data_IF_240386238852
#
_entry.id   IF_240386238852
#
_cell.length_a   1.000
_cell.length_b   1.000
_cell.length_c   1.000
_cell.angle_alpha   90.00
_cell.angle_beta   90.00
_cell.angle_gamma   90.00
#
_symmetry.space_group_name_H-M   'P 1'
#
loop_
_entity.id
_entity.type
_entity.pdbx_description
1 polymer ?
#
# COMPACT_ATOMS: atom_id res chain seq x y z
N UNK A 1 -21.57 -65.67 26.14
CA UNK A 1 -20.36 -64.81 26.81
C UNK A 1 -19.84 -64.73 24.58
N UNK A 2 -19.63 -63.41 25.04
CA UNK A 2 -19.83 -62.00 25.65
C UNK A 2 -20.21 -61.05 24.22
N UNK A 3 -22.03 -60.86 23.81
CA UNK A 3 -22.28 -59.25 22.81
C UNK A 3 -21.95 -58.43 23.31
N UNK A 4 -20.96 -57.89 24.28
CA UNK A 4 -21.66 -56.78 24.96
C UNK A 4 -20.71 -55.60 24.79
N UNK A 5 -19.62 -55.98 23.41
CA UNK A 5 -18.53 -55.09 23.44
C UNK A 5 -18.47 -54.26 22.16
N UNK A 6 -19.54 -54.73 21.26
CA UNK A 6 -20.14 -53.96 19.58
C UNK A 6 -20.95 -52.91 20.35
N UNK A 7 -21.80 -52.74 21.22
CA UNK A 7 -23.20 -51.57 21.63
C UNK A 7 -22.37 -50.56 21.90
N UNK A 8 -21.43 -50.03 22.94
CA UNK A 8 -20.84 -48.64 22.80
C UNK A 8 -20.09 -48.17 21.67
N UNK A 9 -19.64 -49.46 20.87
CA UNK A 9 -18.75 -48.33 19.50
C UNK A 9 -20.40 -48.36 18.66
N UNK A 10 -21.21 -48.77 18.51
CA UNK A 10 -22.50 -48.48 18.00
C UNK A 10 -23.14 -47.58 18.07
N UNK A 11 -23.18 -47.01 19.36
CA UNK A 11 -23.94 -45.98 19.96
C UNK A 11 -22.89 -44.72 20.20
N UNK A 12 -21.32 -44.81 19.48
CA UNK A 12 -20.90 -43.81 19.60
C UNK A 12 -20.36 -43.48 17.92
N UNK A 13 -20.98 -44.43 17.04
CA UNK A 13 -20.67 -44.08 16.18
C UNK A 13 -22.18 -43.25 15.72
N UNK A 14 -23.45 -43.98 15.90
CA UNK A 14 -24.67 -42.92 15.79
C UNK A 14 -24.67 -41.80 16.13
N UNK A 15 -24.06 -41.33 17.90
CA UNK A 15 -24.08 -40.41 18.69
C UNK A 15 -23.11 -39.13 17.50
N UNK A 16 -22.18 -39.96 16.62
CA UNK A 16 -20.83 -38.96 16.07
C UNK A 16 -21.69 -38.45 14.39
N UNK A 17 -22.52 -39.72 14.16
CA UNK A 17 -23.00 -39.03 12.99
C UNK A 17 -24.23 -38.35 13.31
N UNK A 18 -25.27 -38.24 14.12
CA UNK A 18 -26.38 -37.02 14.33
C UNK A 18 -25.27 -35.90 14.58
N UNK A 19 -24.38 -35.99 15.56
CA UNK A 19 -23.48 -34.65 16.11
C UNK A 19 -22.79 -34.39 14.15
N UNK A 20 -22.50 -34.72 13.94
CA UNK A 20 -22.03 -34.30 12.47
C UNK A 20 -23.07 -34.02 11.73
N UNK A 21 -23.93 -34.32 11.51
CA UNK A 21 -25.44 -34.08 10.62
C UNK A 21 -25.96 -32.66 11.42
N UNK A 22 -26.32 -32.41 12.68
CA UNK A 22 -26.19 -31.18 13.52
C UNK A 22 -25.51 -30.21 13.31
N UNK A 23 -24.19 -30.06 13.37
CA UNK A 23 -23.27 -29.67 12.87
C UNK A 23 -23.23 -28.87 11.22
N UNK A 24 -23.34 -29.60 9.89
CA UNK A 24 -23.82 -29.41 9.06
C UNK A 24 -25.03 -28.73 8.89
N UNK A 25 -26.15 -29.16 9.63
CA UNK A 25 -27.34 -28.14 9.32
C UNK A 25 -27.38 -26.83 10.03
N UNK A 26 -26.49 -26.94 11.26
CA UNK A 26 -26.33 -25.30 11.56
C UNK A 26 -25.27 -24.73 10.55
N UNK A 27 -24.10 -25.11 9.88
CA UNK A 27 -23.60 -24.46 9.69
C UNK A 27 -24.06 -23.94 8.10
N UNK A 28 -25.23 -24.59 7.18
CA UNK A 28 -26.31 -24.23 6.77
C UNK A 28 -27.65 -23.62 7.08
N UNK A 29 -27.61 -23.43 8.21
CA UNK A 29 -28.80 -22.71 8.21
C UNK A 29 -27.92 -21.35 8.80
N UNK A 30 -26.88 -21.02 9.05
CA UNK A 30 -25.88 -19.80 9.61
C UNK A 30 -25.26 -19.31 7.93
N UNK A 31 -24.75 -20.23 6.86
CA UNK A 31 -24.70 -20.20 5.46
C UNK A 31 -26.17 -19.41 4.92
N UNK A 32 -26.98 -19.68 4.58
CA UNK A 32 -28.72 -19.53 4.49
C UNK A 32 -28.74 -18.22 4.87
N UNK A 33 -28.72 -18.23 7.03
CA UNK A 33 -28.74 -16.78 6.99
C UNK A 33 -28.45 -15.45 6.47
N UNK A 34 -26.61 -15.63 6.81
CA UNK A 34 -25.87 -14.93 5.62
C UNK A 34 -26.18 -14.54 4.67
N UNK A 35 -26.57 -15.25 3.30
CA UNK A 35 -26.91 -15.29 2.01
C UNK A 35 -28.29 -13.86 2.33
N UNK A 36 -28.74 -14.68 3.38
CA UNK A 36 -29.99 -14.16 3.25
C UNK A 36 -29.97 -12.43 3.94
N UNK A 37 -29.20 -12.17 4.24
CA UNK A 37 -28.85 -11.06 5.06
C UNK A 37 -27.81 -10.20 4.27
N UNK A 38 -27.14 -10.55 3.70
CA UNK A 38 -26.56 -10.08 2.09
C UNK A 38 -27.45 -9.80 1.27
N UNK A 39 -28.47 -10.73 0.41
CA UNK A 39 -29.67 -10.25 -0.17
C UNK A 39 -30.52 -9.02 0.34
N UNK A 40 -30.42 -8.00 1.68
CA UNK A 40 -31.30 -7.38 2.01
C UNK A 40 -30.81 -6.25 1.48
N UNK A 41 -32.22 -5.53 0.70
CA UNK A 41 -32.20 -4.05 0.01
C UNK A 41 -31.06 -2.86 0.35
N UNK A 42 -30.91 -3.01 2.22
CA UNK A 42 -30.16 -2.25 2.95
C UNK A 42 -29.22 -2.75 3.14
N UNK A 43 -28.76 -3.90 3.02
CA UNK A 43 -27.11 -4.51 3.17
C UNK A 43 -26.54 -3.54 0.85
N UNK A 44 -27.12 -4.21 0.28
CA UNK A 44 -27.05 -3.88 -0.94
C UNK A 44 -26.78 -2.21 -0.87
N UNK A 45 -27.13 -1.68 -0.52
CA UNK A 45 -26.85 -0.28 -0.54
C UNK A 45 -25.74 0.53 0.40
N UNK A 46 -26.26 -0.22 1.39
CA UNK A 46 -24.72 0.19 2.22
C UNK A 46 -23.53 -0.14 2.61
N UNK A 47 -23.00 -1.69 1.55
CA UNK A 47 -22.00 -2.13 1.46
C UNK A 47 -21.21 -1.44 0.61
N UNK A 48 -21.22 -0.33 0.09
CA UNK A 48 -19.91 -0.08 -0.71
C UNK A 48 -19.47 0.66 0.64
N UNK A 49 -20.12 2.11 1.30
CA UNK A 49 -19.83 2.55 2.61
C UNK A 49 -19.25 1.88 3.23
N UNK A 50 -19.91 0.57 4.14
CA UNK A 50 -19.25 -0.36 5.04
C UNK A 50 -17.65 -0.86 4.30
N UNK A 51 -17.43 -1.13 2.66
CA UNK A 51 -16.43 -1.94 2.72
C UNK A 51 -15.32 -1.00 2.94
N UNK A 52 -16.12 0.41 2.26
CA UNK A 52 -14.91 1.98 1.88
C UNK A 52 -14.54 1.77 3.64
N UNK A 53 -15.55 2.02 4.52
CA UNK A 53 -15.04 2.15 6.12
C UNK A 53 -13.92 1.20 6.58
N UNK A 54 -14.10 -0.21 6.65
CA UNK A 54 -13.74 -1.44 7.14
C UNK A 54 -12.39 -1.10 5.90
N UNK A 55 -12.01 -0.56 4.75
CA UNK A 55 -10.74 -0.19 3.86
C UNK A 55 -9.96 0.47 5.04
N UNK A 56 -10.90 1.87 5.24
CA UNK A 56 -9.92 2.98 5.91
C UNK A 56 -9.50 2.24 7.23
N UNK A 57 -9.82 1.63 8.09
CA UNK A 57 -9.71 1.34 9.24
C UNK A 57 -8.87 0.02 9.37
N UNK A 58 -8.79 -0.73 8.12
CA UNK A 58 -7.44 -1.59 7.83
C UNK A 58 -6.47 -1.03 7.50
N UNK A 59 -6.47 0.54 6.83
CA UNK A 59 -5.39 1.07 6.22
C UNK A 59 -4.93 1.78 6.97
N UNK A 60 -5.66 2.47 8.62
CA UNK A 60 -5.07 2.95 9.67
C UNK A 60 -4.19 2.14 10.95
N UNK A 61 -5.00 0.57 11.04
CA UNK A 61 -4.46 -0.28 11.56
C UNK A 61 -2.47 -0.64 10.74
N UNK A 62 -2.86 -0.84 9.57
CA UNK A 62 -1.70 -1.09 8.76
C UNK A 62 -0.73 -0.24 9.15
N UNK A 63 -0.93 1.27 9.25
CA UNK A 63 0.12 2.06 8.94
C UNK A 63 0.56 2.29 11.03
N UNK A 64 -0.35 2.13 12.21
CA UNK A 64 0.20 2.02 13.34
C UNK A 64 0.98 1.07 13.42
N UNK A 65 0.61 -0.04 13.10
CA UNK A 65 1.44 -1.33 13.47
C UNK A 65 3.12 -1.15 12.71
N UNK A 66 2.90 -0.49 11.48
CA UNK A 66 4.09 -0.41 10.78
C UNK A 66 4.89 0.49 11.29
N UNK A 67 4.64 1.62 11.84
CA UNK A 67 4.94 2.50 13.17
C UNK A 67 5.27 1.98 13.91
N UNK A 68 4.96 1.18 14.73
CA UNK A 68 5.32 0.72 16.01
C UNK A 68 6.32 -0.36 15.66
N UNK A 69 6.40 -0.85 14.73
CA UNK A 69 7.44 -1.75 14.67
C UNK A 69 8.92 -0.86 14.36
N UNK A 70 8.71 0.02 13.44
CA UNK A 70 10.18 0.73 12.81
C UNK A 70 10.39 1.41 13.13
N UNK A 71 9.66 2.36 14.21
CA UNK A 71 9.94 3.76 15.06
C UNK A 71 11.22 3.57 15.55
N UNK A 72 11.19 2.63 16.76
CA UNK A 72 12.36 2.57 17.82
C UNK A 72 13.40 1.79 16.82
N UNK A 73 13.58 1.00 15.83
CA UNK A 73 14.71 0.74 15.55
C UNK A 73 15.03 1.50 14.43
N UNK A 74 14.62 1.92 13.67
CA UNK A 74 15.07 3.04 13.00
C UNK A 74 15.88 4.38 13.57
N UNK A 75 15.03 4.57 14.43
CA UNK A 75 15.43 5.64 15.34
C UNK A 75 17.14 5.36 16.15
N UNK A 76 17.50 3.77 16.41
CA UNK A 76 18.33 3.06 17.14
C UNK A 76 19.51 3.54 15.92
N UNK A 77 18.85 2.85 14.12
CA UNK A 77 20.05 3.09 13.33
C UNK A 77 20.38 4.36 12.96
N UNK A 78 19.39 5.37 12.71
CA UNK A 78 20.08 6.58 12.18
C UNK A 78 20.79 7.42 13.53
N UNK A 79 20.88 6.74 15.02
CA UNK A 79 21.55 7.06 15.80
C UNK A 79 22.89 6.72 15.90
N UNK A 80 22.99 5.25 15.62
CA UNK A 80 24.27 4.43 15.22
C UNK A 80 24.81 5.21 13.99
N UNK A 81 23.98 5.74 12.68
CA UNK A 81 25.14 6.18 11.70
C UNK A 81 25.93 7.72 12.24
N UNK A 82 24.82 8.25 12.26
CA UNK A 82 25.53 9.90 12.88
C UNK A 82 26.11 9.71 13.97
N UNK A 83 26.67 8.32 15.02
CA UNK A 83 26.98 8.41 16.25
C UNK A 83 28.80 7.73 15.46
N UNK A 84 28.60 6.95 14.39
CA UNK A 84 30.00 6.08 13.78
C UNK A 84 30.38 7.18 12.62
N UNK A 85 29.59 8.49 12.18
CA UNK A 85 30.41 8.95 11.54
C UNK A 85 31.37 10.28 12.12
N UNK A 86 30.39 10.26 13.38
CA UNK A 86 31.31 11.86 14.17
C UNK A 86 32.59 10.43 15.01
N UNK A 87 32.57 9.67 15.21
CA UNK A 87 33.77 8.76 15.60
C UNK A 87 34.78 8.69 14.52
N UNK A 88 34.33 8.06 13.27
CA UNK A 88 34.93 8.18 11.84
C UNK A 88 35.98 8.99 11.66
N UNK A 89 35.01 10.58 11.37
CA UNK A 89 35.66 11.95 11.43
C UNK A 89 36.87 11.83 12.50
N UNK A 90 36.62 11.56 13.99
CA UNK A 90 37.34 11.84 14.99
C UNK A 90 38.88 11.01 14.98
N UNK A 91 38.72 10.04 14.32
CA UNK A 91 39.73 8.67 14.13
C UNK A 91 40.38 9.26 12.80
N UNK A 92 39.98 9.74 12.01
CA UNK A 92 40.53 10.00 10.70
C UNK A 92 41.45 11.51 10.89
N UNK A 93 40.65 12.32 11.84
CA UNK A 93 41.73 13.52 12.00
C UNK A 93 42.71 13.02 13.18
N UNK A 94 42.62 12.08 13.69
CA UNK A 94 43.59 12.38 14.79
C UNK A 94 44.86 10.86 13.87
N UNK A 95 44.17 10.08 12.89
CA UNK A 95 45.26 9.64 12.13
C UNK A 95 46.27 10.35 11.50
N UNK A 96 45.39 11.55 10.76
CA UNK A 96 46.22 12.49 9.84
C UNK A 96 47.12 13.43 10.88
N UNK A 97 46.72 13.99 12.04
CA UNK A 97 47.49 14.76 13.11
C UNK A 97 48.25 13.62 13.49
N UNK A 98 48.58 12.45 13.69
CA UNK A 98 49.87 11.62 14.28
C UNK A 98 50.80 11.33 13.12
N UNK A 99 50.15 11.48 12.08
CA UNK A 99 50.88 11.28 10.88
C UNK A 99 51.94 12.17 10.27
N UNK A 100 51.20 13.85 10.64
CA UNK A 100 52.06 14.82 10.32
C UNK A 100 53.07 15.58 11.50
N UNK A 101 52.75 15.21 12.39
CA UNK A 101 53.16 15.49 13.66
C UNK A 101 54.54 14.53 14.12
N UNK A 102 54.58 13.14 14.04
CA UNK A 102 55.62 11.82 13.76
C UNK A 102 56.45 11.99 12.33
N UNK A 103 56.26 12.70 11.43
CA UNK A 103 57.43 12.95 10.16
C UNK A 103 58.52 13.34 10.69
N UNK A 104 59.33 12.59 11.83
CA UNK A 104 60.77 13.00 11.83
C UNK A 104 61.49 12.95 11.10
N UNK A 105 61.24 13.19 8.87
CA UNK A 105 62.93 13.43 8.59
C UNK A 105 62.35 14.84 8.15
N UNK A 106 61.36 15.52 8.40
CA UNK A 106 61.55 16.92 8.05
C UNK A 106 61.23 18.35 8.43
N UNK A 107 60.32 17.67 9.64
CA UNK A 107 59.67 18.55 10.83
C UNK A 107 59.53 18.45 12.47
N UNK A 108 60.22 18.29 13.14
CA UNK A 108 60.38 18.06 14.21
C UNK A 108 59.55 19.27 14.87
N UNK A 109 58.33 19.05 14.87
CA UNK A 109 57.13 19.98 16.09
C UNK A 109 57.13 19.42 17.08
N UNK A 110 57.77 19.82 17.88
CA UNK A 110 57.36 19.88 19.14
C UNK A 110 55.78 20.88 19.62
N UNK A 111 54.72 19.79 19.66
CA UNK A 111 53.89 20.34 19.55
C UNK A 111 53.22 20.62 20.79
N UNK A 112 52.33 20.95 21.81
CA UNK A 112 52.00 20.76 23.26
C UNK A 112 50.43 20.13 23.32
N UNK A 113 50.04 19.09 23.86
CA UNK A 113 49.23 18.54 24.20
C UNK A 113 47.66 19.44 23.74
N UNK A 114 47.69 20.76 24.52
CA UNK A 114 46.76 21.31 23.78
C UNK A 114 46.49 21.96 22.61
N UNK A 115 47.80 22.15 21.89
CA UNK A 115 47.86 22.82 20.49
C UNK A 115 47.40 21.50 19.53
N UNK A 116 47.55 20.11 20.08
CA UNK A 116 47.80 18.50 19.47
C UNK A 116 46.15 18.92 19.40
N UNK A 117 45.27 18.82 20.50
CA UNK A 117 43.72 19.17 20.73
C UNK A 117 43.42 19.98 19.31
N UNK A 118 43.78 21.17 19.49
CA UNK A 118 43.14 22.11 19.01
C UNK A 118 43.40 21.85 17.17
N UNK A 119 44.14 21.49 16.58
CA UNK A 119 44.36 21.04 15.39
C UNK A 119 43.43 20.23 15.22
N UNK A 120 43.63 18.92 16.02
CA UNK A 120 42.77 17.90 15.72
C UNK A 120 40.63 18.40 15.50
N UNK A 121 40.65 19.18 16.91
CA UNK A 121 39.47 20.06 16.28
C UNK A 121 38.64 20.45 15.00
N UNK A 122 39.78 21.98 14.43
CA UNK A 122 39.52 22.10 13.11
C UNK A 122 40.22 21.20 12.13
N UNK A 123 40.66 19.84 12.28
CA UNK A 123 40.75 19.23 11.10
C UNK A 123 39.16 18.61 11.03
N UNK A 124 38.67 18.05 12.24
CA UNK A 124 37.13 17.47 12.20
C UNK A 124 36.35 18.53 11.45
N UNK A 125 36.50 19.79 12.05
CA UNK A 125 35.30 20.63 11.38
C UNK A 125 35.70 20.63 10.04
N UNK A 126 37.28 20.64 9.38
CA UNK A 126 37.39 20.85 8.00
C UNK A 126 36.82 19.58 7.18
N UNK A 127 36.54 18.37 7.97
CA UNK A 127 36.26 17.23 7.51
C UNK A 127 35.10 17.43 7.42
N UNK A 128 33.93 17.98 8.40
CA UNK A 128 32.98 17.99 8.75
C UNK A 128 31.83 18.86 7.09
N UNK A 129 33.35 20.27 7.16
CA UNK A 129 32.76 21.17 5.92
C UNK A 129 33.03 20.46 4.80
N UNK A 130 33.62 19.32 4.38
CA UNK A 130 34.18 19.03 2.98
C UNK A 130 32.91 17.35 2.72
N UNK A 131 32.88 16.92 4.16
CA UNK A 131 31.40 16.08 3.96
C UNK A 131 29.98 16.71 3.72
N UNK A 132 30.03 17.78 3.53
CA UNK A 132 28.89 18.46 3.69
C UNK A 132 28.62 19.00 2.35
N UNK A 133 30.07 19.14 1.70
CA UNK A 133 30.04 19.26 -0.23
C UNK A 133 29.83 17.71 -0.78
N UNK A 134 29.95 16.75 0.21
CA UNK A 134 29.88 15.63 -0.42
C UNK A 134 27.78 15.23 -0.85
N UNK A 135 27.46 14.47 -1.68
CA UNK A 135 26.48 14.34 -2.16
C UNK A 135 26.25 12.81 -1.01
N UNK A 136 26.73 12.86 0.26
CA UNK A 136 26.36 11.54 1.29
C UNK A 136 25.27 11.53 1.59
N UNK A 137 24.03 11.43 1.28
CA UNK A 137 22.83 10.95 1.99
C UNK A 137 22.60 9.63 3.32
N UNK A 138 22.55 10.81 4.41
CA UNK A 138 22.30 10.13 5.23
C UNK A 138 20.85 9.58 5.55
N UNK A 139 20.23 8.41 6.66
CA UNK A 139 19.47 7.96 6.58
C UNK A 139 18.15 8.99 7.40
N UNK A 140 17.11 8.77 7.07
CA UNK A 140 16.27 10.42 7.97
C UNK A 140 15.59 10.25 8.62
N UNK A 141 15.68 10.52 9.46
CA UNK A 141 15.28 10.87 10.87
C UNK A 141 13.23 10.81 11.19
N UNK A 142 13.03 11.07 9.72
CA UNK A 142 11.79 10.71 9.64
C UNK A 142 11.06 10.41 8.69
N UNK A 143 11.44 9.14 8.47
CA UNK A 143 11.57 8.32 7.18
C UNK A 143 10.46 7.44 7.67
N UNK A 144 10.17 6.83 9.17
CA UNK A 144 9.00 6.35 9.58
C UNK A 144 8.38 7.28 10.92
N UNK A 145 7.92 8.32 10.17
CA UNK A 145 6.76 9.06 10.53
C UNK A 145 5.48 8.27 10.78
N UNK A 146 4.26 8.38 11.58
CA UNK A 146 3.26 8.27 11.60
C UNK A 146 2.56 8.13 9.78
N UNK A 147 2.62 9.50 9.08
CA UNK A 147 2.05 9.70 8.03
C UNK A 147 3.07 9.13 6.72
N UNK A 148 4.46 9.00 6.73
CA UNK A 148 5.05 8.07 6.33
C UNK A 148 4.81 6.94 6.02
N UNK A 149 4.13 6.06 7.25
CA UNK A 149 3.61 4.66 7.61
C UNK A 149 2.50 4.49 6.91
N UNK A 150 1.81 5.21 7.44
CA UNK A 150 0.43 5.35 6.24
C UNK A 150 0.85 5.62 5.02
N UNK A 151 1.27 6.43 4.37
CA UNK A 151 1.70 6.32 2.81
C UNK A 151 2.30 5.03 2.52
N UNK A 152 3.07 4.61 3.18
CA UNK A 152 3.92 2.71 2.91
C UNK A 152 2.77 1.95 2.82
N UNK A 153 1.97 1.68 4.23
CA UNK A 153 1.04 0.99 4.10
C UNK A 153 -0.10 0.97 2.85
N UNK A 154 -0.48 1.96 2.61
CA UNK A 154 -1.33 2.82 1.51
C UNK A 154 -1.23 2.20 0.18
N UNK A 155 0.50 2.71 -0.01
CA UNK A 155 0.99 2.26 -1.20
C UNK A 155 1.47 0.40 -1.44
N UNK A 156 1.40 -0.41 -0.08
CA UNK A 156 1.25 -1.29 -0.15
C UNK A 156 0.05 -2.11 -0.65
N UNK A 157 -0.78 -1.89 -0.15
CA UNK A 157 -2.61 -2.23 -1.04
C UNK A 157 -2.52 -1.81 -2.23
N UNK A 158 -2.14 -0.47 -2.58
CA UNK A 158 -1.89 0.21 -4.04
C UNK A 158 -1.27 -0.94 -4.68
N UNK A 159 -0.50 -1.77 -4.70
CA UNK A 159 0.49 -2.40 -4.95
C UNK A 159 1.66 -1.76 -5.67
N UNK A 160 1.80 -0.43 -5.55
CA UNK A 160 2.53 0.64 -6.26
C UNK A 160 3.87 0.24 -5.94
N UNK A 161 4.01 -0.08 -4.40
CA UNK A 161 5.37 -0.15 -3.58
C UNK A 161 6.03 0.91 -3.00
N UNK A 162 6.37 0.76 -1.99
CA UNK A 162 7.20 2.24 -1.20
C UNK A 162 8.45 2.26 -1.92
N UNK A 163 8.84 1.73 -2.79
CA UNK A 163 10.40 1.94 -3.52
C UNK A 163 11.62 2.12 -2.74
N UNK A 164 11.66 3.42 -2.04
CA UNK A 164 12.34 3.32 -1.13
C UNK A 164 12.77 3.40 0.22
N UNK A 165 11.85 3.12 0.50
CA UNK A 165 11.44 2.57 2.10
C UNK A 165 10.70 1.13 2.21
N UNK A 166 12.05 0.31 2.97
CA UNK A 166 12.13 -1.15 2.86
C UNK A 166 11.36 -1.48 4.88
N UNK A 167 10.97 -1.89 5.02
CA UNK A 167 10.61 -2.71 6.24
C UNK A 167 11.96 -3.89 6.82
N UNK A 168 12.51 -2.79 7.60
CA UNK A 168 14.16 -3.56 8.24
C UNK A 168 13.65 -4.29 9.23
N UNK A 169 12.89 -4.77 10.28
CA UNK A 169 12.45 -5.82 10.97
C UNK A 169 12.23 -6.89 10.42
N UNK A 170 12.21 -8.19 11.09
CA UNK A 170 11.65 -9.33 10.47
C UNK A 170 10.14 -9.10 10.94
N UNK A 171 9.78 -8.57 12.01
CA UNK A 171 8.34 -8.73 12.59
C UNK A 171 7.34 -7.84 11.64
N UNK A 172 7.94 -6.91 11.29
CA UNK A 172 7.08 -5.88 10.05
C UNK A 172 7.38 -6.56 8.63
N UNK A 173 7.93 -6.92 8.24
CA UNK A 173 8.68 -7.61 7.05
C UNK A 173 7.09 -8.88 6.94
N UNK A 174 7.20 -9.91 7.89
CA UNK A 174 5.95 -10.78 8.00
C UNK A 174 4.79 -10.39 8.02
N UNK A 175 4.70 -9.05 8.75
CA UNK A 175 3.37 -8.43 8.75
C UNK A 175 2.96 -8.22 7.73
N UNK A 176 3.56 -7.44 7.31
CA UNK A 176 3.90 -6.79 5.50
C UNK A 176 2.77 -7.95 4.56
N UNK A 177 3.52 -9.53 4.72
CA UNK A 177 2.97 -10.58 3.77
C UNK A 177 1.53 -10.31 4.11
N UNK A 178 1.29 -10.86 5.33
CA UNK A 178 -0.24 -11.15 5.66
C UNK A 178 -1.29 -9.74 5.36
N UNK A 179 -0.51 -8.15 5.92
CA UNK A 179 -1.15 -7.33 5.45
C UNK A 179 -1.71 -7.43 4.18
N UNK A 180 -1.04 -7.36 2.96
CA UNK A 180 -0.49 -7.59 1.51
C UNK A 180 -1.94 -9.16 0.82
N UNK A 181 -1.78 -9.72 1.61
CA UNK A 181 -2.54 -11.35 1.13
C UNK A 181 -4.23 -10.52 1.91
N UNK A 182 -4.55 -10.35 2.67
CA UNK A 182 -5.96 -9.70 3.23
C UNK A 182 -6.15 -8.43 2.51
N UNK A 183 -5.25 -7.51 2.40
CA UNK A 183 -5.88 -5.95 2.27
C UNK A 183 -5.70 -5.49 0.62
N UNK A 184 -4.88 -6.59 0.07
CA UNK A 184 -5.39 -6.26 -1.96
C UNK A 184 -6.59 -6.35 -1.92
N UNK A 185 -7.12 -7.83 -1.63
CA UNK A 185 -8.22 -8.64 -1.98
C UNK A 185 -9.31 -7.58 -1.91
N UNK A 186 -9.38 -6.49 -0.39
CA UNK A 186 -10.17 -6.03 0.69
C UNK A 186 -10.14 -4.93 -0.39
N UNK A 187 -8.94 -4.20 -0.65
CA UNK A 187 -8.56 -2.77 -1.35
C UNK A 187 -9.56 -2.71 -2.73
N UNK A 188 -8.86 -3.59 -3.68
CA UNK A 188 -9.39 -3.66 -4.74
C UNK A 188 -11.50 -4.09 -4.98
N UNK A 189 -11.52 -4.80 -4.00
CA UNK A 189 -12.66 -5.21 -4.03
C UNK A 189 -13.38 -4.08 -3.93
N UNK A 190 -13.30 -3.43 -2.48
CA UNK A 190 -13.74 -2.02 -2.65
C UNK A 190 -14.13 -0.82 -3.72
N UNK A 191 -12.93 -1.07 -4.13
CA UNK A 191 -13.02 -0.02 -5.66
C UNK A 191 -14.12 -0.52 -6.24
N UNK A 192 -13.56 -1.84 -6.62
CA UNK A 192 -14.46 -2.60 -8.15
C UNK A 192 -16.06 -1.90 -7.51
N UNK A 193 -16.30 -2.60 -6.40
CA UNK A 193 -17.72 -1.83 -6.31
C UNK A 193 -17.98 -0.69 -5.94
N UNK A 194 -17.16 0.18 -6.22
CA UNK A 194 -17.42 1.86 -5.91
C UNK A 194 -17.62 2.24 -7.39
N UNK A 195 -17.03 1.41 -8.08
CA UNK A 195 -16.92 1.78 -9.69
C UNK A 195 -18.04 1.39 -10.25
N UNK A 196 -18.14 0.10 -10.33
CA UNK A 196 -19.49 -0.44 -10.55
C UNK A 196 -21.25 0.20 -9.83
N UNK A 197 -20.85 0.35 -9.28
CA UNK A 197 -22.39 1.15 -8.11
C UNK A 197 -22.16 2.71 -8.89
N UNK A 198 -20.99 3.20 -9.34
CA UNK A 198 -21.19 4.76 -10.03
C UNK A 198 -21.92 4.63 -11.33
N UNK A 199 -20.83 3.70 -11.81
CA UNK A 199 -21.64 3.34 -13.47
C UNK A 199 -23.06 2.68 -13.75
N UNK A 200 -23.19 1.69 -12.70
CA UNK A 200 -24.43 0.76 -12.68
C UNK A 200 -26.00 1.86 -13.60
N UNK A 201 -25.81 2.63 -13.04
CA UNK A 201 -27.46 3.45 -13.22
C UNK A 201 -27.02 4.32 -14.93
N UNK A 202 -25.88 4.15 -15.53
CA UNK A 202 -25.52 4.45 -16.76
C UNK A 202 -25.92 3.31 -18.16
N UNK A 203 -24.87 2.17 -17.32
CA UNK A 203 -25.30 1.04 -18.20
C UNK A 203 -26.63 0.27 -18.32
N UNK A 204 -27.29 0.21 -17.10
CA UNK A 204 -28.90 0.09 -17.35
C UNK A 204 -29.75 1.00 -18.19
N UNK A 205 -29.23 2.06 -18.83
CA UNK A 205 -30.12 3.49 -19.38
C UNK A 205 -30.30 2.07 -20.54
N UNK A 206 -32.06 2.27 -20.74
CA UNK A 206 -32.42 1.88 -21.87
C UNK A 206 -32.12 2.07 -23.44
N UNK A 207 -32.07 3.34 -23.45
CA UNK A 207 -31.48 3.83 -24.84
C UNK A 207 -29.83 3.62 -25.10
N UNK A 208 -29.00 3.23 -23.96
CA UNK A 208 -27.99 2.60 -24.61
C UNK A 208 -27.20 1.60 -24.95
N UNK A 209 -27.14 1.78 -26.85
CA UNK A 209 -27.17 0.97 -27.60
C UNK A 209 -25.62 0.42 -27.51
N UNK A 210 -25.20 -0.26 -28.29
CA UNK A 210 -23.62 -0.86 -28.33
C UNK A 210 -23.02 0.13 -29.11
N UNK A 211 -23.00 0.30 -29.99
CA UNK A 211 -22.05 2.15 -30.47
C UNK A 211 -21.82 3.14 -29.66
N UNK A 212 -23.07 3.39 -28.74
CA UNK A 212 -22.78 4.25 -27.23
C UNK A 212 -21.92 3.50 -26.40
N UNK A 213 -21.90 2.47 -26.24
CA UNK A 213 -21.26 2.16 -25.18
C UNK A 213 -19.71 1.88 -25.53
N UNK A 214 -19.55 1.64 -27.09
CA UNK A 214 -17.93 2.02 -27.72
C UNK A 214 -17.77 3.25 -27.39
N UNK A 215 -18.72 4.41 -27.51
CA UNK A 215 -18.10 5.68 -27.53
C UNK A 215 -18.20 5.93 -25.90
N UNK A 216 -18.67 5.49 -25.21
CA UNK A 216 -17.97 5.50 -23.21
C UNK A 216 -17.23 5.11 -23.14
N UNK A 217 -16.25 3.54 -23.56
CA UNK A 217 -15.17 3.80 -23.68
C UNK A 217 -14.03 4.09 -23.61
N UNK A 218 -14.49 4.56 -25.42
CA UNK A 218 -13.45 5.94 -25.81
C UNK A 218 -13.32 7.25 -25.00
N UNK A 219 -14.83 7.46 -24.24
CA UNK A 219 -14.57 8.94 -23.21
C UNK A 219 -13.86 8.74 -22.50
N UNK A 220 -13.97 7.51 -21.79
CA UNK A 220 -13.28 6.65 -20.23
C UNK A 220 -11.80 7.12 -20.54
N UNK A 221 -11.43 6.08 -21.63
CA UNK A 221 -9.72 6.14 -22.37
C UNK A 221 -9.19 7.18 -22.23
N UNK A 222 -9.78 8.45 -23.03
CA UNK A 222 -9.61 10.05 -22.93
C UNK A 222 -9.05 10.14 -22.03
N UNK A 223 -10.20 10.44 -21.15
CA UNK A 223 -10.31 10.64 -19.30
C UNK A 223 -8.80 10.07 -18.75
N UNK A 224 -8.96 8.77 -18.92
CA UNK A 224 -7.47 8.29 -18.26
C UNK A 224 -6.07 8.93 -18.86
N UNK A 225 -6.31 8.90 -19.90
CA UNK A 225 -4.92 9.96 -20.84
C UNK A 225 -4.77 11.01 -20.23
N UNK A 226 -6.05 11.58 -20.14
CA UNK A 226 -5.99 13.18 -19.82
C UNK A 226 -5.51 13.53 -18.32
N UNK A 227 -6.01 12.35 -17.54
CA UNK A 227 -5.68 12.30 -16.36
C UNK A 227 -4.08 11.83 -15.87
N UNK A 228 -3.52 10.98 -16.52
CA UNK A 228 -1.97 10.76 -16.64
C UNK A 228 -1.51 11.65 -17.03
N UNK A 229 -1.77 12.62 -18.18
CA UNK A 229 -0.78 13.91 -18.51
C UNK A 229 -0.91 14.59 -17.47
N UNK A 230 -2.15 15.09 -16.54
CA UNK A 230 -2.25 16.17 -15.57
C UNK A 230 -1.23 15.55 -14.52
N UNK A 231 -1.11 14.46 -14.17
CA UNK A 231 -0.46 13.73 -13.16
C UNK A 231 1.31 14.22 -13.58
N UNK A 232 1.27 13.69 -14.61
CA UNK A 232 2.47 14.10 -15.08
C UNK A 232 3.22 15.47 -15.26
N UNK A 233 2.31 16.22 -15.25
CA UNK A 233 2.87 17.77 -15.80
C UNK A 233 2.85 18.37 -14.29
N UNK A 234 2.52 17.58 -13.30
CA UNK A 234 2.35 18.25 -11.96
C UNK A 234 3.18 17.61 -11.39
N UNK A 235 4.26 16.33 -11.69
CA UNK A 235 5.46 16.07 -11.52
C UNK A 235 6.55 16.21 -12.09
N UNK A 236 6.31 17.35 -13.44
CA UNK A 236 7.18 17.88 -13.80
C UNK A 236 7.55 18.88 -13.23
N UNK A 237 6.11 20.07 -12.97
CA UNK A 237 6.66 20.93 -12.07
C UNK A 237 6.88 21.20 -10.60
N UNK A 238 6.83 19.86 -10.24
CA UNK A 238 6.96 20.15 -8.51
C UNK A 238 8.30 19.21 -7.87
N UNK A 239 8.64 18.26 -8.58
CA UNK A 239 9.38 17.05 -8.49
C UNK A 239 10.82 16.89 -8.82
N UNK A 240 10.70 16.72 -10.64
CA UNK A 240 11.64 15.84 -11.29
C UNK A 240 12.50 17.38 -12.38
N UNK A 241 11.85 18.30 -13.06
CA UNK A 241 12.25 19.39 -13.75
C UNK A 241 12.44 18.68 -15.02
N UNK A 242 12.20 17.53 -15.65
CA UNK A 242 12.55 16.74 -16.39
C UNK A 242 10.66 16.15 -17.49
N UNK A 243 10.26 16.55 -18.36
CA UNK A 243 9.19 16.52 -18.78
C UNK A 243 9.20 14.82 -19.14
N UNK A 244 9.91 14.46 -19.99
CA UNK A 244 9.41 12.84 -20.42
C UNK A 244 9.74 11.86 -19.18
N UNK A 245 10.85 12.48 -18.19
CA UNK A 245 10.79 11.48 -16.89
C UNK A 245 9.45 11.50 -16.27
N UNK A 246 8.87 13.07 -16.80
CA UNK A 246 8.06 12.93 -15.39
C UNK A 246 6.48 12.35 -15.74
N UNK A 247 6.40 12.47 -17.19
CA UNK A 247 5.48 11.83 -17.90
C UNK A 247 5.12 10.26 -17.91
N UNK A 248 6.79 9.56 -17.94
CA UNK A 248 7.11 8.07 -17.69
C UNK A 248 6.32 7.92 -16.39
N UNK A 249 6.95 8.53 -15.27
CA UNK A 249 6.49 8.29 -13.93
C UNK A 249 5.06 8.40 -13.71
N UNK A 250 4.17 9.00 -14.19
CA UNK A 250 2.82 9.68 -14.38
C UNK A 250 2.17 7.94 -14.81
N UNK A 251 2.50 7.66 -15.70
CA UNK A 251 2.16 6.57 -16.38
C UNK A 251 2.37 5.21 -16.09
N UNK A 252 3.54 5.00 -15.66
CA UNK A 252 4.46 3.84 -14.75
C UNK A 252 3.36 3.65 -13.46
N UNK A 253 3.11 5.07 -12.43
CA UNK A 253 2.45 5.00 -11.11
C UNK A 253 1.08 4.74 -11.64
N UNK A 254 0.27 5.15 -13.27
CA UNK A 254 -0.79 4.92 -12.88
C UNK A 254 -1.49 3.18 -13.55
N UNK A 255 -0.16 2.45 -13.80
CA UNK A 255 -0.21 1.15 -13.57
C UNK A 255 -0.35 0.47 -12.56
N UNK A 256 0.11 1.20 -11.60
CA UNK A 256 0.90 1.01 -10.15
C UNK A 256 2.20 0.40 -10.35
N UNK A 257 3.14 0.70 -11.20
CA UNK A 257 4.35 0.37 -11.33
C UNK A 257 5.61 1.60 -10.78
N UNK A 258 5.88 1.50 -9.59
CA UNK A 258 7.00 2.52 -9.37
C UNK A 258 8.30 2.28 -9.92
N UNK A 259 8.70 3.55 -10.91
CA UNK A 259 9.93 3.67 -11.05
C UNK A 259 10.41 4.94 -10.15
N UNK A 260 12.06 4.01 -9.64
CA UNK A 260 12.71 4.44 -8.45
C UNK A 260 13.51 6.22 -9.01
N UNK A 261 13.08 7.19 -8.81
CA UNK A 261 13.48 8.64 -8.28
C UNK A 261 14.51 8.57 -7.95
N UNK A 262 15.81 9.29 -7.67
CA UNK A 262 17.01 9.74 -6.75
C UNK A 262 16.11 11.04 -5.92
N UNK A 263 15.40 10.77 -5.92
CA UNK A 263 14.47 12.57 -5.81
C UNK A 263 13.91 12.19 -4.73
N UNK A 264 13.83 12.33 -3.27
CA UNK A 264 13.33 12.55 -2.31
C UNK A 264 11.85 13.62 -1.98
N UNK A 265 11.04 12.73 -2.53
CA UNK A 265 9.47 13.20 -2.28
C UNK A 265 8.93 13.78 -1.17
N UNK A 266 8.31 14.69 -0.97
CA UNK A 266 8.24 15.20 0.49
C UNK A 266 6.87 13.95 1.03
N UNK A 267 6.06 13.55 1.85
CA UNK A 267 5.38 12.97 2.45
C UNK A 267 3.97 13.43 1.90
N UNK A 268 3.73 14.44 1.83
CA UNK A 268 2.69 14.97 1.10
C UNK A 268 2.94 15.00 -0.17
N UNK A 269 3.60 14.44 -0.64
CA UNK A 269 3.72 14.64 -2.59
C UNK A 269 3.43 13.07 -2.28
N UNK A 270 4.09 12.35 -1.80
CA UNK A 270 3.89 10.74 -2.04
C UNK A 270 2.41 10.22 -1.76
N UNK A 271 1.63 11.11 -0.40
CA UNK A 271 -0.22 10.79 -0.25
C UNK A 271 -1.04 11.16 -1.70
N UNK A 272 -0.83 12.29 -2.47
CA UNK A 272 -1.05 12.62 -3.42
C UNK A 272 -0.94 11.81 -4.88
N UNK A 273 0.07 11.17 -4.32
CA UNK A 273 0.55 10.13 -5.87
C UNK A 273 0.18 9.15 -5.57
N UNK A 274 0.12 8.53 -4.14
CA UNK A 274 -0.94 6.98 -3.76
C UNK A 274 -2.44 7.95 -4.60
N UNK A 275 -2.91 8.88 -4.22
CA UNK A 275 -4.69 8.85 -4.02
C UNK A 275 -4.76 9.03 -6.08
N UNK A 276 -3.69 9.61 -6.76
CA UNK A 276 -3.96 9.63 -8.03
C UNK A 276 -3.75 8.28 -8.94
N UNK A 277 -2.68 7.63 -8.38
CA UNK A 277 -3.03 6.09 -8.70
C UNK A 277 -3.96 5.56 -8.62
N UNK A 278 -4.28 5.34 -6.91
CA UNK A 278 -6.21 4.88 -6.85
C UNK A 278 -7.41 5.75 -8.02
N UNK A 279 -7.06 7.04 -7.91
CA UNK A 279 -7.65 7.56 -9.14
C UNK A 279 -7.64 6.89 -10.53
N UNK A 280 -5.89 6.59 -10.75
CA UNK A 280 -6.35 5.91 -12.45
C UNK A 280 -6.18 4.19 -12.46
N UNK A 281 -5.97 3.51 -11.16
CA UNK A 281 -7.07 2.06 -11.25
C UNK A 281 -8.41 2.34 -11.33
N UNK A 282 -9.26 3.15 -10.60
CA UNK A 282 -10.73 3.08 -10.32
C UNK A 282 -10.40 3.66 -12.32
N UNK A 283 -9.94 4.41 -12.88
CA UNK A 283 -10.26 4.80 -14.19
C UNK A 283 -10.15 3.17 -15.09
N UNK A 284 -8.95 2.52 -14.92
CA UNK A 284 -8.65 1.21 -15.63
C UNK A 284 -9.75 0.00 -15.17
N UNK A 285 -10.51 0.12 -14.14
CA UNK A 285 -11.35 -0.75 -13.47
C UNK A 285 -12.65 -0.01 -14.30
N UNK A 286 -12.95 0.92 -14.22
CA UNK A 286 -13.71 1.30 -15.50
C UNK A 286 -14.46 1.41 -16.59
N UNK A 287 -13.04 1.51 -17.64
CA UNK A 287 -12.72 0.99 -18.60
C UNK A 287 -12.51 -0.38 -19.25
N UNK A 288 -12.55 -0.95 -17.95
CA UNK A 288 -12.24 -2.92 -17.84
C UNK A 288 -14.19 -2.87 -18.24
N UNK A 289 -15.13 -2.54 -17.17
CA UNK A 289 -16.62 -3.10 -16.73
C UNK A 289 -17.13 -2.76 -17.74
N UNK A 290 -17.34 -0.90 -18.65
CA UNK A 290 -17.55 -0.57 -19.73
C UNK A 290 -17.50 -1.81 -20.85
N UNK A 291 -15.89 -2.31 -20.94
CA UNK A 291 -15.67 -3.29 -22.32
C UNK A 291 -16.28 -4.12 -21.86
N UNK A 292 -16.59 -4.94 -20.74
CA UNK A 292 -17.60 -6.15 -20.62
C UNK A 292 -18.62 -5.51 -21.07
N UNK A 293 -19.37 -4.87 -20.71
CA UNK A 293 -20.32 -4.38 -21.02
C UNK A 293 -20.65 -4.59 -22.40
N UNK A 294 -19.69 -4.31 -23.40
CA UNK A 294 -20.20 -4.13 -25.22
C UNK A 294 -20.09 -5.80 -25.26
N UNK A 295 -19.60 -6.52 -24.45
CA UNK A 295 -19.31 -8.01 -25.12
C UNK A 295 -20.57 -9.05 -24.35
N UNK A 296 -20.77 -8.57 -22.74
CA UNK A 296 -21.88 -9.52 -22.26
C UNK A 296 -22.70 -8.52 -21.83
N UNK A 297 -23.16 -7.80 -22.18
CA UNK A 297 -24.87 -7.03 -22.05
C UNK A 297 -25.37 -7.86 -21.38
N UNK A 298 -25.88 -9.44 -21.39
CA UNK A 298 -27.03 -10.00 -20.23
C UNK A 298 -26.62 -9.99 -18.89
N UNK A 299 -25.19 -10.08 -19.05
CA UNK A 299 -24.67 -10.71 -17.32
C UNK A 299 -24.54 -9.74 -16.42
N UNK A 300 -24.30 -8.58 -17.18
CA UNK A 300 -24.19 -7.66 -16.18
C UNK A 300 -24.90 -6.49 -15.37
N UNK A 301 -26.62 -6.99 -16.59
CA UNK A 301 -27.67 -6.32 -16.34
C UNK A 301 -28.84 -7.73 -15.38
N UNK A 302 -28.38 -8.66 -14.49
CA UNK A 302 -29.05 -9.48 -13.78
C UNK A 302 -29.62 -8.73 -12.91
N UNK A 303 -30.94 -8.74 -13.28
CA UNK A 303 -31.81 -7.44 -12.14
C UNK A 303 -31.80 -7.88 -10.91
N UNK A 304 -31.25 -7.32 -10.43
CA UNK A 304 -31.65 -7.17 -8.73
C UNK A 304 -33.24 -7.53 -8.01
N UNK A 305 -34.30 -7.42 -8.85
CA UNK A 305 -35.29 -7.98 -8.61
C UNK A 305 -36.06 -8.63 -9.73
N UNK A 306 -36.37 -10.16 -9.74
CA UNK A 306 -37.32 -10.65 -10.36
C UNK A 306 -38.17 -10.22 -8.75
N UNK A 307 -39.10 -9.05 -9.25
CA UNK A 307 -40.43 -9.17 -8.77
C UNK A 307 -40.83 -10.44 -8.94
N UNK A 308 -41.26 -11.34 -7.57
CA UNK A 308 -41.99 -12.40 -7.73
C UNK A 308 -43.68 -12.18 -8.66
N UNK A 309 -43.33 -12.86 -9.96
CA UNK A 309 -45.04 -12.44 -10.64
C UNK A 309 -45.95 -12.66 -9.21
N UNK A 310 -47.19 -11.59 -9.41
CA UNK A 310 -48.10 -11.62 -8.42
C UNK A 310 -48.80 -12.65 -9.36
N UNK A 311 -48.66 -13.89 -8.79
CA UNK A 311 -49.83 -14.61 -8.93
C UNK A 311 -50.94 -14.63 -8.51
N UNK A 312 -52.23 -14.21 -9.06
CA UNK A 312 -53.50 -13.86 -8.99
C UNK A 312 -53.75 -15.37 -8.62
N UNK A 313 -53.92 -15.35 -7.25
CA UNK A 313 -55.10 -16.59 -7.00
C UNK A 313 -56.52 -16.43 -7.08
N UNK A 314 -56.73 -16.43 -8.54
CA UNK A 314 -57.84 -16.87 -8.69
C UNK A 314 -58.17 -18.36 -8.88
N UNK A 315 -58.47 -18.81 -7.47
CA UNK A 315 -59.68 -19.67 -7.13
C UNK A 315 -60.50 -18.98 -6.03
#
# INVERSE_FOLDING_TARGET
MPTSLLFPFHFISNRLDTFNQDMLERVKSSTSRLTSATRSPYFLRWSPVLLALLTTVFVLLGATCFYLFERDPHEMTVRKWYTNMAVKRRMFAKTISSRIFNDTRNLLIIIDREQTARVQQLLVESLKGYEDKLSIVGPSRREWSWASSFNFAYSLLLTVGAGFKVPSTIGSQIFAVFYCLIGIPLFYSTLALIVYRLVSPVLKWPSLTRGRRFLLVLAVFGLFVLWTLLVGLCLYYQVVNDFWLSIFNAFAGSLTVQTPSAIQISTCGILFLNFASTISVSLLLLILLVSLSVFFPKELLVPEFEKPSRRSWNV
#
